data_IF_532376797324
#
_entry.id   IF_532376797324
#
_cell.length_a   1.000
_cell.length_b   1.000
_cell.length_c   1.000
_cell.angle_alpha   90.00
_cell.angle_beta   90.00
_cell.angle_gamma   90.00
#
_symmetry.space_group_name_H-M   'P 1'
#
loop_
_entity.id
_entity.type
_entity.pdbx_description
1 polymer ?
#
# COMPACT_ATOMS: atom_id res chain seq x y z
N UNK A 1 -34.38 7.24 10.29
CA UNK A 1 -33.98 7.33 9.46
C UNK A 1 -32.70 6.89 9.51
N UNK A 2 -31.88 8.08 9.87
CA UNK A 2 -30.65 7.89 10.66
C UNK A 2 -30.38 7.53 11.72
N UNK A 3 -31.08 6.96 12.60
CA UNK A 3 -31.16 6.62 14.01
C UNK A 3 -30.74 4.92 13.49
N UNK A 4 -31.24 4.51 12.36
CA UNK A 4 -30.32 3.08 11.96
C UNK A 4 -28.91 2.56 11.36
N UNK A 5 -28.60 3.76 11.45
CA UNK A 5 -26.70 4.34 11.03
C UNK A 5 -25.97 4.32 11.97
N UNK A 6 -25.40 3.25 11.86
CA UNK A 6 -23.84 3.51 12.90
C UNK A 6 -22.89 4.52 12.18
N UNK A 7 -22.61 4.40 10.91
CA UNK A 7 -21.65 4.54 10.32
C UNK A 7 -22.28 5.44 9.19
N UNK A 8 -21.81 6.56 8.35
CA UNK A 8 -21.50 6.84 6.77
C UNK A 8 -20.39 7.07 6.78
N UNK A 9 -19.82 6.60 5.69
CA UNK A 9 -18.44 6.46 4.55
C UNK A 9 -18.55 7.15 3.13
N UNK A 10 -18.10 8.08 2.75
CA UNK A 10 -18.24 8.49 1.79
C UNK A 10 -16.39 8.36 1.15
N UNK A 11 -16.69 7.68 -0.10
CA UNK A 11 -15.56 6.86 -0.79
C UNK A 11 -15.52 7.88 -2.05
N UNK A 12 -14.59 8.81 -1.98
CA UNK A 12 -14.38 9.74 -3.52
C UNK A 12 -12.82 9.48 -4.42
N UNK A 13 -12.70 9.64 -5.35
CA UNK A 13 -11.40 9.87 -6.14
C UNK A 13 -10.02 10.54 -6.14
N UNK A 14 -10.64 11.29 -4.18
CA UNK A 14 -9.29 12.51 -4.28
C UNK A 14 -8.33 11.14 -3.79
N UNK A 15 -6.87 11.63 -3.56
CA UNK A 15 -5.51 10.54 -3.59
C UNK A 15 -5.50 10.36 -2.56
N UNK A 16 -5.04 8.80 -2.30
CA UNK A 16 -4.82 8.36 -0.60
C UNK A 16 -3.84 8.73 -0.22
N UNK A 17 -3.43 9.92 -0.68
CA UNK A 17 -2.14 10.10 -0.04
C UNK A 17 -1.51 11.83 -1.11
N UNK A 18 -0.49 12.64 -0.46
CA UNK A 18 -0.61 13.36 -1.13
C UNK A 18 1.54 13.60 -1.16
N UNK A 19 1.85 13.07 -0.91
CA UNK A 19 3.26 12.77 -0.79
C UNK A 19 3.72 10.83 -0.95
N UNK A 20 4.97 10.75 -1.73
CA UNK A 20 5.44 9.32 -2.57
C UNK A 20 5.45 8.45 -1.13
N UNK A 21 5.26 8.74 0.30
CA UNK A 21 5.33 7.90 1.20
C UNK A 21 3.85 7.27 1.42
N UNK A 22 3.05 7.38 1.31
CA UNK A 22 1.64 6.64 1.22
C UNK A 22 1.39 5.98 -0.56
N UNK A 23 1.07 4.94 -0.12
CA UNK A 23 1.14 3.61 -0.84
C UNK A 23 0.01 2.77 -0.15
N UNK A 24 -0.40 1.60 -1.25
CA UNK A 24 -1.86 0.83 -0.71
C UNK A 24 -1.08 0.36 0.60
N UNK A 25 0.22 -0.16 0.76
CA UNK A 25 0.56 -0.82 2.12
C UNK A 25 0.07 0.10 3.32
N UNK A 26 0.99 0.69 3.33
CA UNK A 26 0.63 2.06 4.15
C UNK A 26 -1.18 2.24 4.31
N UNK A 27 -1.50 2.55 3.77
CA UNK A 27 -2.87 3.13 3.58
C UNK A 27 -4.15 1.87 4.10
N UNK A 28 -3.84 0.43 3.88
CA UNK A 28 -4.52 -0.55 4.22
C UNK A 28 -3.86 -1.23 5.60
N UNK A 29 -2.71 -0.43 5.81
CA UNK A 29 -2.54 -1.26 7.24
C UNK A 29 -1.57 -2.49 6.96
N UNK A 30 -1.51 -3.27 5.83
CA UNK A 30 -0.09 -4.35 5.52
C UNK A 30 1.20 -4.14 5.74
N UNK A 31 1.58 -2.78 5.82
CA UNK A 31 2.83 -2.66 5.99
C UNK A 31 3.08 -2.77 7.74
N UNK A 32 2.84 -2.49 8.48
CA UNK A 32 2.98 -3.15 9.57
C UNK A 32 2.72 -4.36 9.85
N UNK A 33 2.20 -5.31 9.37
CA UNK A 33 2.38 -7.08 9.94
C UNK A 33 3.68 -7.55 8.47
N UNK A 34 3.78 -6.89 7.32
CA UNK A 34 5.09 -6.79 6.71
C UNK A 34 6.42 -6.65 7.30
N UNK A 35 6.39 -5.14 7.93
CA UNK A 35 7.49 -4.94 8.95
C UNK A 35 7.68 -5.68 10.23
N UNK A 36 6.68 -6.28 10.65
CA UNK A 36 6.78 -7.36 12.09
C UNK A 36 7.42 -8.40 11.60
N UNK A 37 6.67 -8.75 10.44
CA UNK A 37 7.26 -10.53 9.56
C UNK A 37 8.94 -10.33 9.34
N UNK A 38 9.75 -8.98 8.52
CA UNK A 38 10.53 -8.84 8.40
C UNK A 38 11.61 -9.14 9.73
N UNK A 39 10.97 -8.19 10.92
CA UNK A 39 12.03 -8.24 12.29
C UNK A 39 11.87 -9.68 12.73
N UNK A 40 11.00 -10.66 12.28
CA UNK A 40 10.91 -11.64 13.14
C UNK A 40 11.67 -12.61 12.66
N UNK A 41 12.72 -12.53 11.48
CA UNK A 41 13.15 -13.28 10.75
C UNK A 41 14.86 -13.51 12.02
N UNK A 42 15.04 -15.10 11.63
CA UNK A 42 16.39 -15.17 12.12
C UNK A 42 17.51 -14.01 12.01
N UNK A 43 17.99 -13.86 11.20
CA UNK A 43 19.04 -12.91 10.54
C UNK A 43 18.72 -11.68 11.12
N UNK A 44 17.09 -11.00 10.88
CA UNK A 44 17.20 -10.00 11.95
C UNK A 44 17.22 -9.66 13.15
N UNK A 45 16.84 -11.01 13.56
CA UNK A 45 16.89 -11.08 14.98
C UNK A 45 18.93 -10.72 15.37
N UNK A 46 19.12 -11.89 14.63
CA UNK A 46 20.62 -11.57 15.00
C UNK A 46 21.45 -10.56 15.23
N UNK A 47 20.78 -9.66 14.16
CA UNK A 47 21.11 -8.03 14.28
C UNK A 47 20.52 -7.57 14.72
N UNK A 48 19.73 -7.53 15.89
CA UNK A 48 18.77 -6.55 16.71
C UNK A 48 17.76 -5.71 16.17
N UNK A 49 17.80 -6.17 14.78
CA UNK A 49 16.52 -5.36 13.95
C UNK A 49 15.36 -5.43 14.72
N UNK A 50 14.56 -4.20 14.58
CA UNK A 50 13.42 -3.89 15.03
C UNK A 50 12.42 -3.90 14.09
N UNK A 51 10.78 -3.63 14.19
CA UNK A 51 10.15 -3.29 12.98
C UNK A 51 10.52 -1.78 12.52
N UNK A 52 10.80 -1.13 13.21
CA UNK A 52 11.43 0.39 13.03
C UNK A 52 13.07 0.19 11.87
N UNK A 53 13.13 -0.64 11.65
CA UNK A 53 14.14 -0.73 10.85
C UNK A 53 13.47 -1.08 9.19
N UNK A 54 12.98 -1.89 9.66
CA UNK A 54 12.11 -1.79 7.97
C UNK A 54 10.97 -0.80 7.84
N UNK A 55 10.84 0.31 8.07
CA UNK A 55 10.12 1.82 8.00
C UNK A 55 10.38 2.27 7.83
N UNK A 56 10.44 2.81 6.36
CA UNK A 56 10.70 3.92 5.14
C UNK A 56 10.86 5.25 5.61
N UNK A 57 9.93 5.09 6.70
CA UNK A 57 9.39 6.58 7.56
C UNK A 57 10.34 6.70 8.69
N UNK A 58 11.43 6.25 9.41
CA UNK A 58 11.58 6.85 10.48
C UNK A 58 13.32 6.37 9.99
N UNK A 59 14.10 7.23 10.55
CA UNK A 59 15.76 6.76 10.78
C UNK A 59 15.96 5.56 11.10
N UNK A 60 17.33 5.21 10.38
CA UNK A 60 17.69 3.63 10.65
C UNK A 60 18.49 2.93 9.63
N UNK A 61 17.02 2.35 9.11
CA UNK A 61 16.99 1.54 7.80
C UNK A 61 16.83 1.99 6.62
N UNK A 62 15.96 3.30 6.64
CA UNK A 62 15.81 3.62 5.41
C UNK A 62 16.76 4.37 4.44
N UNK A 63 16.88 5.07 3.43
CA UNK A 63 17.83 5.44 2.37
C UNK A 63 18.05 7.01 3.19
N UNK A 64 18.51 7.37 3.95
CA UNK A 64 19.24 9.04 4.32
C UNK A 64 19.07 9.82 3.15
N UNK A 65 19.30 9.72 1.84
CA UNK A 65 19.96 10.25 0.61
C UNK A 65 18.30 10.90 0.08
N UNK A 66 17.66 9.72 0.07
CA UNK A 66 16.12 10.58 -0.39
C UNK A 66 15.04 10.25 1.13
N UNK A 67 15.28 10.13 2.39
CA UNK A 67 15.10 10.26 3.30
C UNK A 67 13.62 9.27 3.26
N UNK A 68 13.77 8.14 2.84
CA UNK A 68 13.05 6.73 2.24
C UNK A 68 12.11 7.26 1.17
N UNK A 69 12.01 8.09 0.80
CA UNK A 69 10.82 8.11 -0.28
C UNK A 69 11.21 7.07 -1.97
N UNK A 70 12.21 6.91 -2.11
CA UNK A 70 13.32 6.24 -3.29
C UNK A 70 13.38 7.38 -4.27
N UNK A 71 12.47 8.76 -3.84
CA UNK A 71 12.15 9.65 -5.21
C UNK A 71 12.98 10.65 -4.79
N UNK A 72 13.66 11.61 -5.41
CA UNK A 72 13.99 13.11 -5.27
C UNK A 72 13.26 14.30 -5.90
N UNK A 73 12.52 15.37 -4.84
CA UNK A 73 11.65 16.03 -5.53
C UNK A 73 12.25 17.05 -5.80
N UNK A 74 12.96 17.63 -7.33
CA UNK A 74 13.10 18.80 -7.95
C UNK A 74 12.05 19.78 -7.82
N UNK A 75 11.90 21.23 -7.24
CA UNK A 75 11.37 22.13 -7.28
C UNK A 75 11.64 22.99 -8.77
N UNK A 76 10.26 23.13 -9.28
CA UNK A 76 10.19 23.72 -10.58
C UNK A 76 9.76 25.23 -10.53
N UNK A 77 10.11 26.28 -11.13
CA UNK A 77 9.78 27.71 -11.00
C UNK A 77 8.34 27.77 -11.53
N UNK A 78 8.41 27.25 -12.38
CA UNK A 78 7.40 27.43 -13.43
C UNK A 78 6.07 25.90 -13.60
N UNK A 79 6.57 25.32 -13.62
CA UNK A 79 5.77 23.48 -14.17
C UNK A 79 5.46 22.92 -12.53
N UNK A 80 5.16 21.78 -12.87
CA UNK A 80 4.75 20.79 -11.78
C UNK A 80 6.23 20.39 -11.39
N UNK A 81 6.48 20.22 -10.61
CA UNK A 81 7.84 19.40 -9.40
C UNK A 81 7.52 18.55 -9.89
N UNK A 82 8.89 17.70 -10.31
CA UNK A 82 9.38 16.42 -11.09
C UNK A 82 10.05 15.38 -9.60
N UNK A 83 9.67 14.37 -9.81
CA UNK A 83 10.09 13.33 -9.05
C UNK A 83 11.11 12.35 -9.68
N UNK A 84 12.51 12.54 -9.79
CA UNK A 84 13.59 11.90 -9.54
C UNK A 84 13.97 10.56 -8.75
N UNK A 85 14.10 9.20 -9.44
CA UNK A 85 14.20 8.11 -9.06
C UNK A 85 15.82 8.23 -7.95
N UNK A 86 15.65 8.07 -7.13
CA UNK A 86 17.13 8.19 -6.06
C UNK A 86 18.23 7.69 -6.55
N UNK A 87 19.07 7.78 -6.95
CA UNK A 87 20.45 7.84 -7.35
C UNK A 87 21.26 7.03 -6.24
N UNK A 88 21.00 7.62 -4.58
CA UNK A 88 21.65 6.10 -3.79
C UNK A 88 21.61 4.90 -3.66
N UNK A 89 19.83 5.06 -3.81
CA UNK A 89 19.47 3.52 -3.21
C UNK A 89 18.33 2.84 -4.49
N UNK A 90 18.45 3.38 -5.69
CA UNK A 90 17.83 3.12 -6.77
C UNK A 90 16.49 2.98 -6.50
N UNK A 91 15.87 4.04 -5.73
CA UNK A 91 14.54 3.55 -5.94
C UNK A 91 13.75 2.58 -5.04
N UNK A 92 14.71 1.53 -4.35
CA UNK A 92 14.22 0.95 -3.20
C UNK A 92 14.26 1.81 -2.02
N UNK A 93 14.43 2.77 -1.43
CA UNK A 93 13.73 3.37 -0.29
C UNK A 93 14.64 2.54 1.38
N UNK A 94 15.51 1.68 0.93
CA UNK A 94 16.64 1.35 2.24
C UNK A 94 18.10 1.40 1.68
N UNK A 95 18.81 1.48 3.01
CA UNK A 95 20.20 1.29 2.99
C UNK A 95 20.20 -0.09 2.70
N UNK A 96 21.60 -0.63 2.55
CA UNK A 96 22.06 -2.02 2.01
C UNK A 96 22.18 -3.15 3.06
N UNK A 97 21.84 -2.31 4.21
CA UNK A 97 22.25 -3.69 5.33
C UNK A 97 20.52 -3.85 5.83
N UNK A 98 19.53 -2.97 5.48
CA UNK A 98 18.37 -3.59 5.41
C UNK A 98 17.78 -4.36 4.58
N UNK A 99 18.47 -4.25 3.08
CA UNK A 99 18.31 -5.00 1.96
C UNK A 99 18.53 -6.39 1.80
N UNK A 100 19.97 -6.36 2.95
CA UNK A 100 20.24 -8.04 3.14
C UNK A 100 19.29 -8.72 3.85
N UNK A 101 18.57 -8.27 4.45
CA UNK A 101 17.63 -8.91 5.10
C UNK A 101 16.15 -9.70 3.65
N UNK A 102 16.42 -11.17 3.86
CA UNK A 102 15.27 -11.68 2.65
C UNK A 102 14.62 -12.46 3.42
N UNK A 103 13.31 -12.49 3.58
CA UNK A 103 12.36 -13.50 3.62
C UNK A 103 12.51 -14.59 1.77
N UNK A 104 12.91 -15.78 1.51
CA UNK A 104 12.32 -16.44 0.47
C UNK A 104 13.11 -15.99 -0.65
N UNK A 105 13.75 -15.39 -0.16
CA UNK A 105 15.30 -14.18 -1.31
C UNK A 105 15.12 -13.13 -1.67
N UNK A 106 13.70 -12.96 -1.32
CA UNK A 106 13.10 -11.36 -1.39
C UNK A 106 13.37 -10.01 -0.14
N UNK A 107 13.90 -9.24 -0.31
CA UNK A 107 14.14 -7.93 0.33
C UNK A 107 12.72 -7.64 1.02
N UNK A 108 12.60 -6.66 1.62
CA UNK A 108 11.29 -5.93 2.04
C UNK A 108 11.22 -4.58 0.74
N UNK A 109 12.46 -3.99 0.09
CA UNK A 109 12.08 -3.51 -0.77
C UNK A 109 11.41 -4.16 -2.41
N UNK A 110 12.08 -5.30 -2.13
CA UNK A 110 11.39 -6.40 -3.47
C UNK A 110 9.81 -6.84 -3.57
N UNK A 111 9.60 -7.23 -2.06
CA UNK A 111 8.35 -6.68 -1.49
C UNK A 111 7.07 -5.61 -1.39
N UNK A 112 7.60 -4.65 -1.37
CA UNK A 112 6.76 -3.74 -1.93
C UNK A 112 6.74 -3.56 -3.42
N UNK A 113 7.72 -4.10 -3.91
CA UNK A 113 8.18 -4.08 -5.57
C UNK A 113 6.79 -5.05 -6.21
N UNK A 114 6.33 -6.11 -5.78
CA UNK A 114 5.84 -6.98 -6.04
C UNK A 114 4.32 -6.28 -6.31
N UNK A 115 3.28 -7.21 -7.41
CA UNK A 115 2.31 -6.74 -7.26
C UNK A 115 1.27 -7.21 -6.30
N UNK A 116 0.13 -6.76 -6.09
CA UNK A 116 -0.76 -7.04 -4.92
C UNK A 116 -1.16 -8.91 -5.09
N UNK A 117 -1.42 -8.96 -6.64
CA UNK A 117 -1.36 -10.52 -6.60
C UNK A 117 -0.37 -11.51 -5.99
N UNK A 118 0.80 -10.95 -6.81
CA UNK A 118 2.03 -12.07 -6.31
C UNK A 118 1.94 -11.67 -4.64
N UNK A 119 2.32 -11.04 -4.20
CA UNK A 119 2.28 -10.92 -3.13
C UNK A 119 1.21 -11.73 -1.85
N UNK A 120 -0.23 -11.44 -2.58
CA UNK A 120 -1.05 -12.54 -1.89
C UNK A 120 -0.43 -14.21 -1.93
N UNK A 121 0.09 -14.58 -2.81
CA UNK A 121 0.67 -15.71 -3.18
C UNK A 121 1.99 -15.71 -2.46
N UNK A 122 2.74 -14.78 -2.42
CA UNK A 122 3.99 -14.83 -1.41
C UNK A 122 3.83 -15.07 -0.11
N UNK A 123 2.73 -14.54 0.50
CA UNK A 123 2.43 -14.37 1.42
C UNK A 123 0.70 -15.47 2.11
N UNK A 124 0.76 -16.38 1.16
CA UNK A 124 0.18 -17.34 1.56
C UNK A 124 -0.24 -17.60 2.91
N UNK A 125 0.96 -18.36 3.49
CA UNK A 125 1.57 -18.37 4.99
C UNK A 125 1.19 -17.84 6.63
N UNK A 126 0.68 -16.10 5.73
CA UNK A 126 0.72 -15.28 6.65
C UNK A 126 -0.53 -14.38 6.83
N UNK A 127 -1.55 -15.01 7.39
CA UNK A 127 -2.56 -14.71 7.37
C UNK A 127 -2.82 -13.33 7.48
N UNK A 128 -2.01 -12.65 8.07
CA UNK A 128 -2.25 -11.09 8.72
C UNK A 128 -1.73 -10.35 7.68
N UNK A 129 -0.66 -10.71 6.61
CA UNK A 129 -0.57 -10.10 5.42
C UNK A 129 -1.45 -10.63 4.17
N UNK A 130 -1.95 -11.96 4.07
CA UNK A 130 -2.34 -12.25 2.91
C UNK A 130 -4.21 -11.53 3.17
N UNK A 131 -4.59 -11.42 4.02
CA UNK A 131 -6.02 -10.78 4.07
C UNK A 131 -6.14 -9.27 3.50
N UNK A 132 -4.55 -8.45 3.81
CA UNK A 132 -4.96 -6.92 3.17
C UNK A 132 -4.71 -7.43 1.76
N UNK A 133 -4.18 -8.89 1.18
CA UNK A 133 -3.81 -8.36 -0.13
C UNK A 133 -5.03 -9.03 -0.70
N UNK A 134 -5.79 -10.14 -0.02
CA UNK A 134 -7.58 -10.83 -0.71
C UNK A 134 -8.41 -9.95 -0.56
N UNK A 135 -8.25 -8.26 0.34
CA UNK A 135 -9.14 -7.14 0.07
C UNK A 135 -8.64 -6.25 -0.63
N UNK A 136 -7.67 -5.75 -1.19
CA UNK A 136 -7.08 -5.61 -2.70
C UNK A 136 -7.76 -6.14 -3.83
N UNK A 137 -7.03 -7.55 -4.03
CA UNK A 137 -7.95 -8.36 -4.70
C UNK A 137 -8.95 -8.63 -4.79
N UNK A 138 -10.21 -8.14 -4.10
CA UNK A 138 -11.58 -8.39 -4.50
C UNK A 138 -11.79 -7.12 -5.03
N UNK A 139 -11.22 -5.86 -4.82
CA UNK A 139 -11.80 -4.43 -5.48
C UNK A 139 -10.86 -4.15 -6.98
N UNK A 140 -10.24 -5.71 -7.23
CA UNK A 140 -9.82 -5.42 -8.85
C UNK A 140 -7.94 -4.86 -8.97
N UNK A 141 -7.76 -4.76 -7.58
CA UNK A 141 -6.62 -3.91 -7.72
C UNK A 141 -5.14 -5.36 -7.59
N UNK A 142 -5.68 -6.34 -8.03
CA UNK A 142 -4.26 -7.66 -7.87
C UNK A 142 -3.29 -6.63 -8.68
N UNK A 143 -3.30 -5.88 -9.98
CA UNK A 143 -1.75 -5.37 -11.31
C UNK A 143 -0.69 -4.26 -10.18
N UNK A 144 -1.86 -3.26 -9.20
CA UNK A 144 -0.91 -2.50 -8.71
C UNK A 144 0.41 -2.93 -8.32
N UNK A 145 1.12 -2.16 -7.63
CA UNK A 145 2.09 -2.75 -6.41
C UNK A 145 1.71 -2.42 -5.26
N UNK A 146 2.43 -3.06 -4.86
CA UNK A 146 2.24 -3.12 -2.95
C UNK A 146 2.26 -1.90 -2.52
N UNK A 147 3.91 -1.46 -3.04
CA UNK A 147 4.55 -0.13 -2.60
C UNK A 147 4.55 0.97 -3.72
N UNK A 148 3.36 0.85 -4.45
CA UNK A 148 3.34 1.64 -5.49
C UNK A 148 2.94 2.96 -4.73
N UNK A 149 3.75 4.20 -5.20
CA UNK A 149 3.33 5.57 -4.72
C UNK A 149 1.75 6.33 -5.27
N UNK A 150 1.41 6.81 -3.83
CA UNK A 150 -0.05 7.04 -4.24
C UNK A 150 -0.30 8.52 -5.02
N UNK A 151 0.90 9.09 -5.57
CA UNK A 151 0.92 10.47 -6.39
C UNK A 151 0.97 9.46 -7.75
N UNK A 152 1.00 8.12 -7.90
CA UNK A 152 0.88 7.99 -9.51
C UNK A 152 0.01 6.89 -9.52
N UNK A 153 -1.06 6.85 -8.49
CA UNK A 153 -2.39 5.78 -8.56
C UNK A 153 -3.37 7.01 -9.51
N UNK A 154 -4.24 6.34 -10.31
CA UNK A 154 -5.29 7.14 -10.57
C UNK A 154 -6.49 7.07 -9.74
N UNK A 155 -7.87 8.01 -10.03
CA UNK A 155 -8.83 8.67 -8.98
C UNK A 155 -9.71 7.21 -8.93
N UNK A 156 -9.56 6.35 -9.71
CA UNK A 156 -10.44 4.99 -9.47
C UNK A 156 -9.70 3.78 -8.72
N UNK A 157 -8.53 4.02 -8.85
CA UNK A 157 -7.33 2.92 -7.99
C UNK A 157 -7.56 3.76 -6.36
N UNK A 158 -7.55 4.70 -6.35
CA UNK A 158 -7.11 5.49 -5.20
C UNK A 158 -8.41 5.21 -4.46
N UNK A 159 -9.68 5.33 -5.11
CA UNK A 159 -11.10 5.44 -4.49
C UNK A 159 -10.91 3.63 -3.95
N UNK A 160 -10.73 2.62 -5.21
CA UNK A 160 -10.91 1.29 -4.92
C UNK A 160 -9.73 0.82 -4.13
N UNK A 161 -8.64 1.80 -3.46
CA UNK A 161 -7.63 1.07 -2.35
C UNK A 161 -8.53 1.92 -1.04
N UNK A 162 -9.38 3.16 -0.63
CA UNK A 162 -10.39 3.17 0.02
C UNK A 162 -11.03 2.27 0.64
N UNK A 163 -11.83 1.74 -0.17
CA UNK A 163 -13.14 0.85 -0.43
C UNK A 163 -12.60 -0.69 -0.12
N UNK A 164 -11.19 -1.04 -0.43
CA UNK A 164 -10.34 -2.19 0.13
C UNK A 164 -10.77 -2.47 2.09
N UNK A 165 -10.09 -0.80 1.98
CA UNK A 165 -9.64 -1.10 3.54
C UNK A 165 -11.32 -0.94 4.22
N UNK A 166 -12.24 -0.09 3.90
CA UNK A 166 -13.36 -0.75 4.75
C UNK A 166 -14.13 -1.81 4.71
N UNK A 167 -14.48 -2.61 3.24
CA UNK A 167 -14.90 -4.00 3.29
C UNK A 167 -13.78 -4.75 4.01
N UNK A 168 -12.37 -4.98 4.42
CA UNK A 168 -11.54 -5.39 5.49
C UNK A 168 -12.17 -5.68 6.89
N UNK A 169 -12.93 -4.51 7.23
CA UNK A 169 -13.42 -4.32 8.56
C UNK A 169 -14.73 -5.23 8.97
N UNK A 170 -15.06 -5.65 9.93
CA UNK A 170 -16.42 -6.54 10.23
C UNK A 170 -17.68 -5.55 10.18
N UNK A 171 -18.73 -5.99 8.95
CA UNK A 171 -19.47 -5.20 9.26
C UNK A 171 -20.75 -4.91 10.13
N UNK A 172 -21.39 -3.75 10.98
CA UNK A 172 -22.21 -3.96 11.65
C UNK A 172 -23.60 -4.12 11.05
N UNK A 173 -23.80 -4.09 9.82
CA UNK A 173 -25.38 -4.32 9.18
C UNK A 173 -25.94 -2.57 8.71
N UNK A 174 -24.84 -2.16 9.74
CA UNK A 174 -26.02 -0.56 9.87
C UNK A 174 -24.81 0.59 9.19
N UNK A 175 -24.07 0.07 8.13
CA UNK A 175 -23.15 1.23 7.78
C UNK A 175 -23.42 1.42 6.07
N UNK A 176 -23.97 3.03 5.53
CA UNK A 176 -24.25 3.79 4.62
C UNK A 176 -22.40 3.92 3.70
N UNK A 177 -22.77 3.27 2.53
CA UNK A 177 -21.42 3.88 2.02
C UNK A 177 -22.30 4.26 0.83
N UNK A 178 -21.34 5.71 0.62
CA UNK A 178 -21.41 6.53 -0.55
C UNK A 178 -20.17 6.38 -1.46
N UNK A 179 -20.58 6.24 -3.13
CA UNK A 179 -19.36 6.26 -3.89
C UNK A 179 -19.56 7.19 -4.75
N UNK A 180 -18.50 7.80 -4.95
CA UNK A 180 -18.72 9.16 -5.47
C UNK A 180 -18.22 8.75 -7.68
N UNK A 181 -19.40 8.35 -8.56
CA UNK A 181 -18.74 7.75 -9.70
C UNK A 181 -18.16 6.44 -9.40
N UNK A 182 -18.26 5.43 -8.81
CA UNK A 182 -17.22 4.22 -8.90
C UNK A 182 -16.33 4.03 -10.21
N UNK A 183 -17.58 3.92 -10.82
CA UNK A 183 -17.23 3.04 -12.60
C UNK A 183 -16.51 3.81 -13.52
N UNK A 184 -15.87 5.14 -12.96
CA UNK A 184 -15.51 5.98 -13.91
C UNK A 184 -14.16 5.75 -14.43
N UNK A 185 -13.67 5.33 -15.44
CA UNK A 185 -12.48 4.80 -15.91
C UNK A 185 -12.16 3.41 -15.95
N UNK A 186 -13.26 2.68 -15.44
CA UNK A 186 -13.25 1.00 -14.92
C UNK A 186 -13.24 0.19 -16.46
N UNK A 187 -12.87 -0.76 -16.86
CA UNK A 187 -12.88 -1.71 -17.57
C UNK A 187 -14.04 -2.75 -16.98
N UNK A 188 -14.85 -2.87 -17.87
CA UNK A 188 -15.91 -3.50 -17.80
C UNK A 188 -15.87 -4.47 -16.75
N UNK A 189 -14.90 -5.56 -16.68
CA UNK A 189 -14.76 -6.49 -15.69
C UNK A 189 -14.40 -6.19 -14.40
N UNK A 190 -13.42 -4.83 -14.49
CA UNK A 190 -13.72 -3.60 -12.88
C UNK A 190 -15.15 -3.96 -12.05
N UNK A 191 -16.01 -3.32 -13.00
CA UNK A 191 -16.87 -2.74 -13.15
C UNK A 191 -17.92 -4.33 -12.30
N UNK A 192 -17.85 -4.96 -12.81
CA UNK A 192 -18.25 -6.68 -12.15
C UNK A 192 -17.64 -7.08 -11.17
N UNK A 193 -16.02 -6.77 -11.27
CA UNK A 193 -16.03 -7.08 -9.78
C UNK A 193 -16.37 -6.17 -8.08
N UNK A 194 -16.50 -4.73 -8.84
CA UNK A 194 -16.77 -4.04 -7.92
C UNK A 194 -18.30 -4.21 -7.64
N UNK A 195 -19.47 -4.33 -8.36
CA UNK A 195 -20.87 -4.69 -8.19
C UNK A 195 -20.75 -5.81 -7.32
N UNK A 196 -19.80 -6.99 -7.60
CA UNK A 196 -19.98 -8.47 -6.50
C UNK A 196 -19.45 -8.05 -5.36
N UNK A 197 -18.74 -6.76 -4.91
CA UNK A 197 -18.25 -6.79 -3.44
C UNK A 197 -19.16 -5.78 -3.17
N UNK A 198 -20.46 -4.89 -3.45
CA UNK A 198 -21.11 -4.09 -2.67
C UNK A 198 -22.47 -4.80 -2.81
N UNK A 199 -22.63 -5.87 -3.17
CA UNK A 199 -23.83 -6.81 -2.86
C UNK A 199 -23.52 -8.33 -1.98
#
# INVERSE_FOLDING_TARGET
>A
GLEHLDKVIDIDQRPIGRTPRSNPATYTGAFTPIRDWFAGLPEAKARGYKPGRFSFNVKGGRCEACQGDGVIKIEMHFLPDVYVTCETCNGARYNRETLEIRFKGKSIADVLDMTVEDAQEFFKAVPSIREKMDALMRVGLGYIKVGQQATTLSGGEAQRVKLSKELARRSTGRTLYILDEPTTGLHFEDVRKLLEVLH
#
